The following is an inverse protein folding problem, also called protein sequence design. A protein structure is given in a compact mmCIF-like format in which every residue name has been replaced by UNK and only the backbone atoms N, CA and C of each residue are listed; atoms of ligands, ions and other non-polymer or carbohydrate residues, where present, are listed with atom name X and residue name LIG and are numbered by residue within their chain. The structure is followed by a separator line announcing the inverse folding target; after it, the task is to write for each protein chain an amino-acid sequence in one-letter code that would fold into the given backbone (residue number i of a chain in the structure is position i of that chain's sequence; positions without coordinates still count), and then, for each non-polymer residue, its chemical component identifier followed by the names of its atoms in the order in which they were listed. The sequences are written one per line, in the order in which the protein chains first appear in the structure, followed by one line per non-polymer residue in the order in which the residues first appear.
data_IF_661816023871
#
_entry.id   IF_661816023871
#
_cell.length_a   1.000
_cell.length_b   1.000
_cell.length_c   1.000
_cell.angle_alpha   90.00
_cell.angle_beta   90.00
_cell.angle_gamma   90.00
#
_symmetry.space_group_name_H-M   'P 1'
#
loop_
_entity.id
_entity.type
_entity.pdbx_description
1 polymer ?
#
# COMPACT_ATOMS: atom_id res chain seq x y z
N UNK A 1 5.74 15.29 6.66
CA UNK A 1 6.20 15.71 5.56
C UNK A 1 7.21 15.64 5.25
N UNK A 2 7.73 14.90 3.63
CA UNK A 2 8.45 14.34 2.77
C UNK A 2 10.49 15.75 3.32
N UNK A 3 9.69 16.97 3.03
CA UNK A 3 11.02 17.90 3.24
C UNK A 3 11.44 18.08 4.97
N UNK A 4 10.90 17.62 5.83
CA UNK A 4 11.04 17.41 6.87
C UNK A 4 12.39 16.94 7.46
N UNK A 5 13.32 17.66 7.71
CA UNK A 5 15.04 17.45 7.86
C UNK A 5 15.36 17.73 6.87
N UNK A 6 14.92 17.77 5.49
CA UNK A 6 15.49 17.67 4.27
C UNK A 6 15.19 19.27 3.77
N UNK A 7 15.41 19.98 4.14
CA UNK A 7 14.93 21.91 4.03
C UNK A 7 15.63 22.25 3.29
N UNK A 8 17.37 22.23 3.22
CA UNK A 8 18.18 22.24 2.60
C UNK A 8 18.43 21.96 0.95
N UNK A 9 17.82 21.12 0.71
CA UNK A 9 17.47 20.17 -0.52
C UNK A 9 16.51 20.64 -1.20
N UNK A 10 15.43 20.19 -0.31
CA UNK A 10 13.54 20.65 -0.93
C UNK A 10 13.16 21.41 -1.01
N UNK A 11 13.14 22.00 0.19
CA UNK A 11 12.66 23.51 1.00
C UNK A 11 12.63 24.33 -0.08
N UNK A 12 13.05 24.25 -0.91
CA UNK A 12 12.73 25.44 -2.07
C UNK A 12 12.89 25.12 -3.69
N UNK A 13 12.27 24.55 -4.17
CA UNK A 13 11.97 23.75 -5.68
C UNK A 13 12.46 25.32 -6.64
N UNK A 14 13.79 24.71 -7.39
CA UNK A 14 13.79 25.81 -8.34
C UNK A 14 13.37 24.88 -9.62
N UNK A 15 13.43 26.61 -10.69
CA UNK A 15 12.39 25.86 -11.96
C UNK A 15 13.40 24.98 -12.45
N UNK A 16 12.64 23.89 -13.38
CA UNK A 16 13.68 23.24 -13.80
C UNK A 16 14.26 23.89 -15.23
N UNK A 17 15.59 23.41 -15.27
CA UNK A 17 16.08 24.28 -16.61
C UNK A 17 16.09 23.79 -18.14
N UNK A 18 15.38 23.24 -18.35
CA UNK A 18 14.65 22.89 -19.60
C UNK A 18 13.09 22.06 -19.38
N UNK A 19 12.17 22.61 -19.77
CA UNK A 19 10.92 22.47 -19.97
C UNK A 19 10.61 20.83 -20.53
N UNK A 20 10.28 19.91 -19.88
CA UNK A 20 9.89 18.54 -20.41
C UNK A 20 8.49 17.91 -20.35
N UNK A 21 7.99 16.98 -21.56
CA UNK A 21 6.37 16.32 -21.29
C UNK A 21 7.15 14.96 -20.71
N UNK A 22 6.43 15.44 -19.26
CA UNK A 22 6.18 14.08 -18.18
C UNK A 22 5.09 13.16 -18.13
N UNK A 23 4.42 12.22 -18.41
CA UNK A 23 3.81 11.35 -18.19
C UNK A 23 3.78 10.57 -16.47
N UNK A 24 2.96 10.95 -15.04
CA UNK A 24 2.96 10.60 -14.70
C UNK A 24 1.98 8.95 -14.46
N UNK A 25 2.02 8.09 -14.18
CA UNK A 25 1.26 6.70 -14.26
C UNK A 25 0.81 6.63 -12.88
N UNK A 26 -0.05 6.19 -12.59
CA UNK A 26 -0.90 6.02 -11.09
C UNK A 26 -1.42 7.34 -10.28
N UNK A 27 -2.18 7.30 -9.49
CA UNK A 27 -2.61 8.15 -8.65
C UNK A 27 -3.12 8.48 -7.59
N UNK A 28 -1.71 7.11 -6.73
CA UNK A 28 -0.76 7.15 -5.35
C UNK A 28 -0.33 8.64 -4.95
N UNK A 29 -0.38 8.37 -3.76
CA UNK A 29 0.64 9.29 -3.02
C UNK A 29 1.89 9.74 -3.73
N UNK A 30 2.60 8.59 -3.91
CA UNK A 30 3.73 8.84 -4.95
C UNK A 30 3.73 9.63 -6.18
N UNK A 31 2.62 9.57 -7.00
CA UNK A 31 2.57 9.35 -8.16
C UNK A 31 2.00 11.08 -8.16
N UNK A 32 1.00 11.40 -7.43
CA UNK A 32 0.00 12.91 -7.04
C UNK A 32 1.39 13.88 -6.44
N UNK A 33 2.37 13.14 -5.75
CA UNK A 33 3.34 13.94 -5.20
C UNK A 33 4.41 14.34 -6.74
N UNK A 34 4.81 13.37 -7.16
CA UNK A 34 5.73 13.51 -8.48
C UNK A 34 5.07 14.67 -9.19
N UNK A 35 3.45 14.37 -9.56
CA UNK A 35 3.02 14.95 -10.84
C UNK A 35 3.07 16.91 -10.60
N UNK A 36 2.57 17.24 -8.59
CA UNK A 36 2.48 18.30 -8.48
C UNK A 36 3.89 18.94 -8.45
N UNK A 37 5.21 18.39 -8.17
CA UNK A 37 6.51 18.96 -7.85
C UNK A 37 7.09 19.03 -9.25
N UNK A 38 6.93 18.16 -10.13
CA UNK A 38 6.95 18.16 -11.72
C UNK A 38 6.83 19.37 -12.46
N UNK A 39 5.71 19.34 -12.00
CA UNK A 39 4.44 20.65 -12.64
C UNK A 39 4.85 22.41 -11.84
N UNK A 40 5.16 22.11 -11.00
CA UNK A 40 5.68 23.35 -9.66
C UNK A 40 6.87 23.87 -10.59
N UNK A 41 7.80 22.88 -11.16
CA UNK A 41 8.83 23.46 -11.53
C UNK A 41 8.96 23.76 -13.18
N UNK A 42 8.23 23.68 -13.73
CA UNK A 42 7.52 24.28 -15.17
C UNK A 42 7.72 23.15 -16.30
N UNK A 43 7.31 22.03 -16.08
CA UNK A 43 7.26 20.67 -16.75
C UNK A 43 5.68 21.12 -17.35
N UNK A 44 5.40 20.05 -18.69
CA UNK A 44 3.93 19.76 -19.10
C UNK A 44 3.82 18.35 -18.70
N UNK A 45 3.17 18.34 -17.16
CA UNK A 45 2.68 17.28 -16.70
C UNK A 45 1.23 16.85 -16.69
N UNK A 46 1.23 15.56 -17.52
CA UNK A 46 -0.09 14.98 -17.78
C UNK A 46 -0.46 13.27 -15.75
N UNK A 47 -0.79 13.02 -15.59
CA UNK A 47 -1.43 12.16 -15.06
C UNK A 47 -2.62 11.77 -14.94
N UNK A 48 -1.99 10.06 -15.05
CA UNK A 48 -3.52 9.39 -15.44
C UNK A 48 -3.12 8.39 -14.53
N UNK A 49 -4.65 8.19 -13.97
CA UNK A 49 -5.02 6.96 -13.09
C UNK A 49 -5.93 6.13 -13.77
N UNK A 50 -5.78 4.69 -13.37
CA UNK A 50 -6.33 3.61 -13.85
C UNK A 50 -7.76 3.76 -13.34
N UNK A 51 -8.35 3.90 -11.99
CA UNK A 51 -9.38 4.11 -10.91
C UNK A 51 -9.95 5.50 -11.54
N UNK A 52 -11.40 5.40 -11.04
CA UNK A 52 -12.28 6.61 -10.94
C UNK A 52 -11.76 7.62 -9.96
N UNK A 53 -11.23 7.46 -9.16
CA UNK A 53 -10.85 8.01 -7.87
C UNK A 53 -9.19 8.34 -7.86
N UNK A 54 -8.54 9.27 -7.46
CA UNK A 54 -7.04 9.69 -6.64
C UNK A 54 -6.87 9.16 -5.67
N UNK A 55 -5.95 8.57 -5.42
CA UNK A 55 -5.71 8.38 -3.88
C UNK A 55 -4.61 6.78 -3.67
N UNK A 56 -5.36 5.67 -4.60
CA UNK A 56 -4.60 4.64 -4.38
C UNK A 56 -4.59 4.28 -2.80
N UNK A 57 -3.39 2.90 -2.28
CA UNK A 57 -3.79 2.41 -1.33
C UNK A 57 -4.11 3.26 -0.14
N UNK A 58 -3.87 4.84 -0.25
CA UNK A 58 -3.77 5.63 1.06
C UNK A 58 -5.65 5.48 1.17
N UNK A 59 -6.54 5.26 0.13
CA UNK A 59 -8.23 4.99 0.47
C UNK A 59 -8.55 4.01 1.12
N UNK A 60 -7.47 2.91 1.09
CA UNK A 60 -7.66 1.64 1.88
C UNK A 60 -7.35 1.64 3.28
N UNK A 61 -6.07 2.81 3.11
CA UNK A 61 -5.59 2.74 4.94
C UNK A 61 -6.40 3.61 5.85
N UNK A 62 -7.15 5.16 5.22
CA UNK A 62 -8.30 5.17 6.15
C UNK A 62 -9.29 4.70 6.57
N UNK A 63 -9.51 3.62 6.15
CA UNK A 63 -10.46 2.69 6.62
C UNK A 63 -10.07 1.99 7.98
N UNK A 64 -8.98 2.05 8.25
CA UNK A 64 -8.43 1.17 9.09
C UNK A 64 -9.34 1.61 10.61
N UNK A 65 -9.41 1.20 11.89
CA UNK A 65 -9.60 1.82 12.99
C UNK A 65 -8.52 2.96 12.97
N UNK A 66 -8.65 4.06 13.31
CA UNK A 66 -7.93 5.27 13.96
C UNK A 66 -7.44 5.97 13.03
N UNK A 67 -7.27 5.54 11.38
CA UNK A 67 -6.58 5.64 10.57
C UNK A 67 -7.29 6.54 9.64
N UNK A 68 -8.35 7.49 9.38
CA UNK A 68 -9.16 8.25 8.95
C UNK A 68 -8.43 9.61 8.37
N UNK A 69 -7.20 10.03 9.00
CA UNK A 69 -6.35 11.09 9.24
C UNK A 69 -5.25 11.05 7.45
N UNK A 70 -4.82 9.32 7.26
CA UNK A 70 -4.98 9.21 5.90
C UNK A 70 -5.53 9.82 4.26
N UNK A 71 -6.74 9.80 4.63
CA UNK A 71 -7.81 10.56 3.62
C UNK A 71 -6.99 11.88 3.38
N UNK A 72 -6.29 12.50 4.33
CA UNK A 72 -5.90 13.99 4.40
C UNK A 72 -4.49 13.72 3.30
N UNK A 73 -3.82 12.97 3.78
CA UNK A 73 -2.66 12.96 2.33
C UNK A 73 -3.32 12.81 1.01
N UNK A 74 -4.72 12.25 0.53
CA UNK A 74 -4.84 12.79 -0.86
C UNK A 74 -5.39 13.70 -0.78
N UNK A 75 -6.10 14.70 0.22
CA UNK A 75 -6.79 16.04 -0.01
C UNK A 75 -5.52 16.74 -0.24
N UNK A 76 -4.46 16.83 0.30
CA UNK A 76 -3.39 17.87 0.54
C UNK A 76 -2.89 17.60 -0.72
N UNK A 77 -2.14 16.60 -1.33
CA UNK A 77 -2.00 16.29 -2.71
C UNK A 77 -2.67 16.67 -3.75
N UNK A 78 -4.29 16.61 -3.60
CA UNK A 78 -4.73 16.90 -5.31
C UNK A 78 -4.89 18.32 -4.74
N UNK A 79 -4.73 18.98 -3.51
CA UNK A 79 -5.01 20.23 -3.50
C UNK A 79 -3.20 20.89 -4.03
N UNK A 80 -2.01 20.52 -4.01
CA UNK A 80 -1.31 20.37 -5.04
C UNK A 80 -1.01 20.36 -6.13
N UNK A 81 -1.33 19.46 -6.65
CA UNK A 81 -1.58 19.01 -8.03
C UNK A 81 -2.64 20.37 -8.77
N UNK A 82 -3.93 20.72 -8.21
CA UNK A 82 -4.38 22.03 -8.43
C UNK A 82 -3.74 23.20 -8.65
N UNK A 83 -2.82 23.32 -7.45
CA UNK A 83 -1.96 24.93 -7.54
C UNK A 83 -1.36 24.49 -8.10
N UNK A 84 -0.47 23.41 -8.45
CA UNK A 84 0.52 23.38 -9.64
C UNK A 84 -0.15 23.05 -11.19
N UNK A 85 -1.37 23.19 -11.53
CA UNK A 85 -2.00 23.05 -12.80
C UNK A 85 -1.99 21.94 -13.84
N UNK A 86 -1.78 20.52 -12.73
CA UNK A 86 -1.59 19.13 -13.15
C UNK A 86 -2.66 18.96 -14.29
N UNK A 87 -2.13 18.47 -14.98
CA UNK A 87 -3.45 17.73 -16.66
C UNK A 87 -3.61 16.19 -15.44
N UNK A 88 -5.01 16.22 -15.14
CA UNK A 88 -5.20 14.57 -14.43
C UNK A 88 -6.47 13.84 -15.13
N UNK A 89 -6.09 12.96 -15.66
CA UNK A 89 -6.78 11.72 -16.67
C UNK A 89 -7.46 10.65 -15.42
N UNK A 90 -8.79 10.44 -15.60
CA UNK A 90 -9.06 9.57 -14.67
C UNK A 90 -9.35 7.99 -15.06
N UNK A 91 -9.78 6.94 -14.63
CA UNK A 91 -10.24 5.99 -16.20
C UNK A 91 -9.46 5.60 -16.91
N UNK A 92 -8.09 6.22 -16.87
CA UNK A 92 -7.37 5.67 -17.78
C UNK A 92 -6.31 4.52 -17.93
N UNK A 93 -6.03 3.71 -18.43
CA UNK A 93 -5.01 2.44 -18.08
C UNK A 93 -3.54 3.04 -18.88
N UNK A 94 -2.58 3.40 -18.42
CA UNK A 94 -1.63 3.57 -19.25
C UNK A 94 -1.03 2.00 -19.64
N UNK A 95 -0.54 2.46 -21.27
CA UNK A 95 -0.10 1.15 -22.15
C UNK A 95 0.76 1.51 -22.78
N UNK A 96 1.99 0.57 -23.92
CA UNK A 96 2.55 1.04 -24.34
C UNK A 96 2.06 2.17 -25.29
N UNK A 97 0.64 1.89 -26.23
CA UNK A 97 0.19 2.60 -27.41
C UNK A 97 0.14 4.25 -26.90
N UNK A 98 -0.69 4.24 -25.83
CA UNK A 98 -0.89 5.80 -25.43
C UNK A 98 0.52 6.46 -24.95
N UNK A 99 1.71 5.63 -24.34
CA UNK A 99 3.10 6.19 -23.98
C UNK A 99 3.41 6.85 -25.61
N UNK A 100 3.79 6.00 -26.92
CA UNK A 100 4.19 6.17 -27.63
C UNK A 100 3.42 7.08 -28.35
N UNK A 101 1.62 7.41 -28.22
CA UNK A 101 1.08 8.18 -28.63
C UNK A 101 1.41 9.81 -28.26
N UNK A 102 1.35 9.82 -27.53
CA UNK A 102 1.89 10.55 -26.00
C UNK A 102 3.27 11.52 -26.34
N UNK A 103 4.23 10.29 -27.12
CA UNK A 103 5.82 10.76 -27.23
C UNK A 103 6.23 11.91 -25.68
N UNK A 104 6.12 11.19 -24.50
CA UNK A 104 7.23 12.11 -23.41
C UNK A 104 8.54 11.82 -23.53
N UNK A 105 8.80 13.14 -23.01
CA UNK A 105 10.40 12.80 -22.53
C UNK A 105 10.88 12.05 -21.61
N UNK A 106 10.11 12.56 -20.38
CA UNK A 106 9.80 10.79 -19.42
C UNK A 106 8.72 10.55 -18.61
N UNK A 107 8.84 9.50 -18.48
CA UNK A 107 7.31 8.59 -17.77
C UNK A 107 7.81 8.46 -16.45
N UNK A 108 7.21 8.89 -15.56
CA UNK A 108 6.92 8.38 -13.77
C UNK A 108 6.11 7.61 -13.69
N UNK A 109 6.59 5.72 -13.50
CA UNK A 109 5.75 5.38 -13.42
C UNK A 109 5.63 4.83 -11.75
N UNK A 110 4.42 4.83 -11.19
CA UNK A 110 4.15 5.08 -9.62
C UNK A 110 2.37 3.79 -9.86
N UNK A 111 2.71 2.84 -10.09
CA UNK A 111 1.09 2.19 -10.83
C UNK A 111 1.21 1.49 -9.55
N UNK A 112 1.88 1.81 -8.03
CA UNK A 112 1.79 0.97 -6.66
C UNK A 112 1.95 -0.64 -6.41
N UNK A 113 1.32 -1.31 -5.86
CA UNK A 113 1.51 -2.92 -5.83
C UNK A 113 -0.20 -3.40 -5.56
N UNK A 114 0.35 -4.82 -5.21
CA UNK A 114 -1.21 -5.30 -5.69
C UNK A 114 -1.15 -6.77 -3.92
N UNK A 115 -1.81 -6.88 -3.25
CA UNK A 115 -1.94 -7.81 -2.14
C UNK A 115 -1.04 -8.99 -2.38
N UNK A 116 -0.12 -9.65 -1.57
CA UNK A 116 0.61 -11.01 -2.12
C UNK A 116 0.00 -12.29 -1.63
N UNK A 117 -0.63 -12.32 -2.32
CA UNK A 117 -1.13 -14.20 -2.15
C UNK A 117 -0.42 -15.19 -2.70
N UNK A 118 0.40 -15.93 -1.67
CA UNK A 118 0.86 -16.81 -1.97
C UNK A 118 -0.31 -18.17 -2.34
N UNK A 119 0.80 -19.18 -3.09
CA UNK A 119 -0.18 -20.93 -3.29
C UNK A 119 0.25 -21.60 -2.49
N UNK A 120 -1.00 -21.27 -1.33
CA UNK A 120 -0.82 -22.46 -0.12
C UNK A 120 -2.26 -23.20 -0.75
N UNK A 121 -1.99 -24.59 0.25
CA UNK A 121 -2.50 -25.54 0.12
C UNK A 121 -3.90 -25.84 0.76
N UNK A 122 -5.10 -25.96 0.01
CA UNK A 122 -6.36 -25.47 0.29
C UNK A 122 -7.28 -26.05 -0.18
N UNK A 123 -8.19 -26.93 0.52
CA UNK A 123 -9.53 -27.30 -0.25
C UNK A 123 -10.55 -26.75 -0.07
N UNK A 124 -10.84 -25.70 0.31
CA UNK A 124 -11.47 -24.76 0.03
C UNK A 124 -12.86 -24.39 1.00
N UNK A 125 -12.36 -25.19 2.05
CA UNK A 125 -13.25 -25.22 2.92
C UNK A 125 -13.28 -23.97 3.93
N UNK A 126 -11.98 -22.97 4.03
CA UNK A 126 -11.78 -22.05 4.38
C UNK A 126 -11.53 -20.96 3.77
N UNK A 127 -12.74 -19.81 3.75
CA UNK A 127 -12.54 -18.69 2.46
C UNK A 127 -11.29 -17.78 3.46
N UNK A 128 -10.63 -17.90 2.10
CA UNK A 128 -9.00 -16.90 2.20
C UNK A 128 -9.32 -15.69 1.81
N UNK A 129 -9.12 -14.60 1.91
CA UNK A 129 -9.72 -12.78 1.73
C UNK A 129 -8.09 -12.33 1.70
N UNK A 130 -7.92 -11.31 1.23
CA UNK A 130 -6.96 -10.18 1.27
C UNK A 130 -7.20 -9.08 2.42
N UNK A 131 -6.45 -8.52 2.95
CA UNK A 131 -6.83 -7.58 3.57
C UNK A 131 -7.57 -6.41 3.06
N UNK A 132 -7.33 -6.21 1.33
CA UNK A 132 -7.55 -5.53 0.69
C UNK A 132 -9.30 -5.41 0.94
N UNK A 133 -10.00 -6.53 0.30
CA UNK A 133 -11.62 -7.24 0.02
C UNK A 133 -12.18 -7.13 1.27
N UNK A 134 -11.47 -7.28 2.46
CA UNK A 134 -12.41 -6.88 3.79
C UNK A 134 -12.24 -5.66 4.37
N UNK A 135 -11.49 -4.64 3.69
CA UNK A 135 -11.60 -3.26 3.62
C UNK A 135 -12.92 -2.79 2.74
N UNK A 136 -12.67 -3.32 1.74
CA UNK A 136 -13.50 -2.94 0.74
C UNK A 136 -14.83 -3.81 1.00
N UNK A 137 -14.85 -4.52 2.18
CA UNK A 137 -16.43 -4.73 2.17
C UNK A 137 -16.82 -6.21 1.82
N UNK A 138 -15.56 -7.36 1.54
CA UNK A 138 -15.93 -8.56 1.28
C UNK A 138 -16.63 -9.33 3.11
N UNK A 139 -17.59 -9.73 3.45
CA UNK A 139 -18.24 -10.76 4.39
C UNK A 139 -17.12 -12.04 4.81
N UNK A 140 -16.96 -11.90 5.77
CA UNK A 140 -16.33 -13.14 6.83
C UNK A 140 -17.14 -14.27 7.45
N UNK A 141 -16.54 -15.05 7.64
CA UNK A 141 -17.56 -16.06 8.86
C UNK A 141 -17.01 -15.67 10.15
N UNK A 142 -17.18 -16.13 11.41
CA UNK A 142 -18.00 -15.35 12.90
C UNK A 142 -16.24 -15.95 13.53
N UNK A 143 -15.44 -16.45 12.69
CA UNK A 143 -14.31 -17.02 13.35
C UNK A 143 -13.32 -16.91 12.26
N UNK A 144 -12.07 -15.38 12.55
CA UNK A 144 -11.41 -14.97 11.76
C UNK A 144 -10.00 -15.19 12.00
N UNK A 145 -9.16 -15.96 11.26
CA UNK A 145 -7.58 -15.98 11.78
C UNK A 145 -6.73 -14.92 10.51
N UNK A 146 -6.50 -13.74 11.72
CA UNK A 146 -5.54 -12.84 10.30
C UNK A 146 -4.18 -13.55 10.66
N UNK A 147 -3.79 -13.55 9.19
CA UNK A 147 -2.46 -13.97 9.30
C UNK A 147 -0.95 -12.61 8.83
N UNK A 148 -0.66 -12.13 9.69
CA UNK A 148 0.15 -10.97 9.67
C UNK A 148 1.60 -11.39 9.36
N UNK A 149 2.29 -11.31 8.52
CA UNK A 149 3.81 -11.54 7.96
C UNK A 149 4.54 -10.08 8.28
N UNK A 150 3.76 -9.19 7.84
CA UNK A 150 4.52 -7.68 8.38
C UNK A 150 4.90 -7.29 9.91
N UNK A 151 4.03 -7.26 10.76
CA UNK A 151 4.10 -7.26 11.75
C UNK A 151 4.18 -5.10 11.99
N UNK A 152 3.67 -4.97 11.34
CA UNK A 152 2.96 -3.37 10.64
C UNK A 152 1.68 -2.62 11.54
N UNK A 153 1.03 -2.39 10.42
CA UNK A 153 -0.56 -1.53 10.89
C UNK A 153 -1.71 -2.35 10.81
N UNK A 154 -1.49 -2.69 9.79
CA UNK A 154 -2.51 -3.52 8.68
C UNK A 154 -3.00 -5.09 9.61
N UNK A 155 -1.85 -6.04 9.95
CA UNK A 155 -2.77 -7.05 10.84
C UNK A 155 -3.44 -6.72 11.91
N UNK A 156 -2.92 -5.86 12.51
CA UNK A 156 -3.67 -5.20 14.06
C UNK A 156 -4.65 -4.59 13.62
N UNK A 157 -4.74 -3.68 12.90
CA UNK A 157 -5.68 -2.80 12.34
C UNK A 157 -7.07 -3.67 11.85
N UNK A 158 -7.01 -4.37 10.84
CA UNK A 158 -7.93 -6.05 10.62
C UNK A 158 -8.35 -6.46 11.54
N UNK A 159 -7.96 -6.54 12.38
CA UNK A 159 -8.15 -7.62 13.96
C UNK A 159 -9.24 -6.78 14.48
N UNK A 160 -8.57 -5.49 14.82
CA UNK A 160 -9.42 -4.56 15.80
C UNK A 160 -10.93 -4.37 15.09
N UNK A 161 -10.77 -4.31 13.68
CA UNK A 161 -11.86 -3.66 12.47
C UNK A 161 -13.47 -5.00 12.80
N UNK A 162 -12.15 -6.33 12.57
CA UNK A 162 -13.21 -7.52 12.22
C UNK A 162 -13.82 -7.82 13.76
N UNK A 163 -13.49 -7.48 14.57
CA UNK A 163 -13.72 -8.02 16.01
C UNK A 163 -14.84 -6.86 16.43
N UNK A 164 -14.81 -5.22 15.92
CA UNK A 164 -15.80 -4.64 16.31
C UNK A 164 -17.02 -4.55 14.97
N UNK A 165 -17.00 -5.59 14.22
CA UNK A 165 -18.18 -6.29 13.01
C UNK A 165 -18.75 -7.25 14.11
N UNK A 166 -18.39 -7.82 15.16
CA UNK A 166 -18.44 -9.10 15.56
C UNK A 166 -18.08 -10.37 15.55
N UNK A 167 -16.62 -10.36 15.08
CA UNK A 167 -16.25 -11.73 14.58
C UNK A 167 -15.41 -11.96 16.04
N UNK A 168 -14.78 -13.31 16.21
CA UNK A 168 -14.15 -13.96 17.20
C UNK A 168 -12.40 -13.68 16.01
N UNK A 169 -11.61 -12.92 16.83
CA UNK A 169 -10.28 -13.22 15.89
C UNK A 169 -9.00 -13.40 16.49
N UNK A 170 -8.17 -14.57 15.90
CA UNK A 170 -7.33 -15.00 16.49
C UNK A 170 -5.90 -14.24 15.01
N UNK A 171 -4.90 -13.29 16.02
CA UNK A 171 -3.76 -12.66 14.82
C UNK A 171 -2.37 -13.66 15.32
N UNK A 172 -2.12 -14.24 13.94
CA UNK A 172 -1.33 -14.77 14.22
C UNK A 172 0.05 -14.37 13.34
N UNK A 173 0.96 -14.28 13.91
CA UNK A 173 2.48 -12.77 13.74
C UNK A 173 3.28 -14.33 13.03
N UNK A 174 4.00 -13.77 11.81
CA UNK A 174 5.15 -14.44 11.79
C UNK A 174 6.28 -14.13 12.70
N UNK A 175 6.19 -12.74 13.02
CA UNK A 175 7.36 -12.00 13.96
C UNK A 175 7.18 -12.79 15.27
N UNK A 176 8.24 -12.38 16.30
CA UNK A 176 7.89 -12.43 17.55
C UNK A 176 7.74 -11.64 18.50
N UNK A 177 6.80 -10.70 17.60
CA UNK A 177 6.02 -9.65 18.85
C UNK A 177 5.16 -8.78 17.78
N UNK A 178 3.74 -8.67 18.79
CA UNK A 178 2.78 -7.68 17.58
C UNK A 178 3.45 -6.22 17.33
N UNK A 179 3.20 -5.88 15.94
CA UNK A 179 3.75 -4.39 15.83
C UNK A 179 5.09 -4.35 15.88
N UNK A 180 6.07 -5.02 15.83
CA UNK A 180 7.23 -5.33 16.05
C UNK A 180 8.29 -3.94 14.86
N UNK A 181 7.38 -3.36 13.71
CA UNK A 181 7.98 -2.44 13.12
C UNK A 181 7.64 -1.01 13.29
N UNK A 182 6.73 -0.99 14.27
CA UNK A 182 6.10 0.41 15.06
C UNK A 182 6.95 0.49 16.08
N UNK A 183 6.90 1.79 16.03
CA UNK A 183 7.64 3.00 17.79
C UNK A 183 7.13 2.14 18.67
N UNK A 184 7.84 1.75 19.92
CA UNK A 184 7.15 1.38 21.16
C UNK A 184 5.94 2.06 21.96
N UNK A 185 5.58 3.26 21.89
CA UNK A 185 4.60 3.80 22.37
C UNK A 185 3.11 3.55 21.64
N UNK A 186 3.25 3.16 20.19
CA UNK A 186 2.52 2.71 19.30
C UNK A 186 1.85 1.50 19.78
N UNK A 187 3.23 0.64 19.49
CA UNK A 187 2.58 -1.02 19.71
C UNK A 187 2.21 -1.37 21.30
N UNK A 188 2.46 -0.71 22.39
CA UNK A 188 1.75 -1.07 23.57
C UNK A 188 0.50 -0.37 23.51
N UNK A 189 0.31 1.15 22.72
CA UNK A 189 -1.22 1.33 22.83
C UNK A 189 -2.24 0.01 21.80
N UNK A 190 -1.33 -0.65 20.63
CA UNK A 190 -2.36 -1.32 19.93
C UNK A 190 -2.02 -2.65 20.61
N UNK A 191 -1.07 -3.05 21.76
CA UNK A 191 -1.49 -4.37 22.09
C UNK A 191 -2.32 -4.30 23.64
N UNK A 192 -2.74 -3.12 24.22
CA UNK A 192 -3.67 -2.44 25.35
C UNK A 192 -5.09 -2.87 24.25
N UNK A 193 -4.88 -2.35 23.41
CA UNK A 193 -6.61 -2.55 22.52
C UNK A 193 -7.26 -3.47 22.44
N UNK A 194 -5.93 -4.59 21.55
CA UNK A 194 -6.52 -5.74 21.04
C UNK A 194 -6.14 -6.44 22.35
N UNK A 195 -6.14 -6.38 23.24
CA UNK A 195 -6.15 -7.44 24.55
C UNK A 195 -7.71 -6.91 25.42
N UNK A 196 -7.82 -5.95 25.44
CA UNK A 196 -8.77 -5.35 25.87
C UNK A 196 -10.21 -5.67 24.88
N UNK A 197 -10.03 -6.11 23.62
CA UNK A 197 -10.73 -6.89 22.81
C UNK A 197 -10.84 -8.12 22.57
N UNK A 198 -10.57 -8.86 23.10
CA UNK A 198 -10.10 -10.53 23.77
C UNK A 198 -9.99 -10.97 21.80
N UNK A 199 -8.58 -10.07 21.45
CA UNK A 199 -8.07 -10.94 20.39
C UNK A 199 -6.76 -11.86 20.68
N UNK A 200 -6.90 -13.14 20.31
CA UNK A 200 -5.85 -13.85 20.57
C UNK A 200 -4.59 -14.02 19.85
N UNK A 201 -3.76 -13.34 19.84
CA UNK A 201 -2.15 -13.14 19.23
C UNK A 201 -1.34 -14.73 19.31
N UNK A 202 -0.87 -15.01 18.27
CA UNK A 202 0.14 -15.99 18.09
C UNK A 202 1.06 -15.88 17.65
N UNK A 203 2.54 -15.73 18.01
CA UNK A 203 3.65 -14.81 17.71
C UNK A 203 4.30 -16.23 17.20
N UNK A 204 5.38 -16.18 16.54
CA UNK A 204 5.85 -17.19 15.65
C UNK A 204 5.15 -18.37 14.57
N UNK A 205 3.62 -17.98 14.22
CA UNK A 205 3.31 -18.13 13.49
C UNK A 205 3.10 -18.20 12.38
N UNK A 206 3.48 -18.87 11.21
CA UNK A 206 3.43 -19.15 9.99
C UNK A 206 2.32 -19.59 9.09
N UNK A 207 1.47 -18.76 8.32
CA UNK A 207 0.07 -19.51 7.55
C UNK A 207 0.86 -20.76 6.80
N UNK A 208 0.38 -22.07 6.85
CA UNK A 208 1.05 -23.07 5.95
C UNK A 208 -0.04 -23.10 4.67
N UNK A 209 -1.27 -23.51 5.59
CA UNK A 209 -2.36 -23.83 4.52
C UNK A 209 -3.24 -24.06 5.65
N UNK A 210 -4.46 -24.77 4.92
CA UNK A 210 -6.25 -24.94 5.07
C UNK A 210 -7.11 -25.88 4.69
N UNK A 211 -7.68 -26.81 5.86
CA UNK A 211 -8.39 -27.98 4.99
C UNK A 211 -9.32 -28.53 6.51
N UNK A 212 -10.80 -28.77 6.06
CA UNK A 212 -11.29 -29.32 7.09
C UNK A 212 -12.25 -27.89 7.32
N UNK A 213 -11.68 -27.32 7.61
CA UNK A 213 -12.28 -26.07 8.19
C UNK A 213 -11.61 -25.60 9.53
N UNK A 214 -9.42 -26.33 9.43
CA UNK A 214 -8.98 -25.86 10.24
C UNK A 214 -7.60 -25.67 9.51
N UNK A 215 -7.17 -24.34 10.15
CA UNK A 215 -6.32 -23.68 9.47
C UNK A 215 -4.87 -24.23 9.90
N UNK A 216 -3.62 -24.00 9.00
CA UNK A 216 -2.72 -24.84 9.70
C UNK A 216 -1.43 -24.18 9.74
N UNK A 217 -0.63 -23.87 10.44
CA UNK A 217 0.56 -22.29 11.11
C UNK A 217 1.82 -23.61 11.47
N UNK A 218 2.58 -23.00 10.86
CA UNK A 218 4.25 -23.55 11.61
C UNK A 218 4.53 -22.71 12.29
N UNK A 219 5.03 -22.61 13.11
CA UNK A 219 5.86 -22.09 14.37
C UNK A 219 7.41 -21.87 13.78
N UNK A 220 7.93 -20.94 13.73
CA UNK A 220 8.56 -20.20 12.68
C UNK A 220 9.99 -20.69 13.40
N UNK A 221 10.29 -20.67 14.80
CA UNK A 221 11.10 -21.18 15.53
C UNK A 221 11.76 -22.79 15.72
N UNK A 222 10.48 -23.52 15.79
CA UNK A 222 10.52 -25.06 16.21
C UNK A 222 9.81 -25.98 15.17
N UNK A 223 9.46 -25.32 14.39
CA UNK A 223 8.84 -26.56 13.07
C UNK A 223 7.62 -26.63 13.94
N UNK A 224 7.36 -26.78 14.70
CA UNK A 224 5.92 -27.51 15.53
C UNK A 224 4.06 -27.15 15.05
N UNK A 225 3.49 -27.95 14.26
CA UNK A 225 2.82 -27.28 14.31
C UNK A 225 1.48 -27.10 14.83
N UNK A 226 0.73 -25.69 14.57
CA UNK A 226 -0.13 -25.14 15.48
C UNK A 226 -0.91 -25.12 13.84
N UNK A 227 -2.78 -25.71 14.73
CA UNK A 227 -4.06 -25.82 14.40
C UNK A 227 -4.84 -24.69 15.17
N UNK A 228 -5.60 -24.15 14.24
CA UNK A 228 -7.04 -23.86 14.60
C UNK A 228 -8.10 -23.09 13.78
N UNK A 229 -9.11 -23.88 14.20
CA UNK A 229 -10.27 -23.60 13.89
C UNK A 229 -10.46 -22.39 13.18
N UNK A 230 -10.99 -21.87 12.07
CA UNK A 230 -11.37 -20.84 11.29
C UNK A 230 -12.34 -20.37 10.03
N UNK A 231 -13.27 -19.95 9.75
CA UNK A 231 -14.10 -20.06 8.42
C UNK A 231 -13.38 -19.02 7.83
N UNK A 232 -12.51 -18.06 8.33
CA UNK A 232 -12.03 -17.14 7.28
C UNK A 232 -10.31 -16.69 8.22
N UNK A 233 -9.78 -17.28 6.66
CA UNK A 233 -8.36 -16.93 6.96
C UNK A 233 -8.39 -15.32 6.25
N UNK A 234 -7.83 -14.04 6.91
CA UNK A 234 -7.48 -12.83 6.12
C UNK A 234 -5.27 -12.39 5.78
N UNK A 235 -5.43 -12.40 4.64
CA UNK A 235 -3.57 -12.26 4.49
C UNK A 235 -3.49 -10.86 4.53
N UNK A 236 -3.03 -10.77 5.47
CA UNK A 236 -1.95 -9.28 5.42
C UNK A 236 -0.83 -9.57 5.61
N UNK A 237 -0.03 -10.12 4.14
CA UNK A 237 1.08 -10.86 3.59
C UNK A 237 2.11 -10.29 3.34
N UNK A 238 1.79 -8.51 2.46
CA UNK A 238 2.60 -7.82 2.21
C UNK A 238 2.06 -7.43 0.88
N UNK A 239 2.90 -6.68 0.16
CA UNK A 239 2.35 -6.58 -1.78
C UNK A 239 3.50 -6.96 -2.22
N UNK A 240 3.08 -6.87 -3.49
CA UNK A 240 4.08 -7.27 -4.61
C UNK A 240 3.46 -5.92 -6.14
N UNK A 241 5.14 -5.48 -5.94
CA UNK A 241 4.69 -4.10 -6.87
C UNK A 241 4.11 -4.80 -8.33
N UNK A 242 3.63 -3.38 -8.73
CA UNK A 242 2.79 -3.64 -10.16
C UNK A 242 3.97 -3.17 -10.86
N UNK A 243 5.06 -3.31 -11.46
CA UNK A 243 6.20 -3.24 -12.72
C UNK A 243 6.15 -3.59 -14.05
N UNK A 244 5.23 -3.77 -14.24
CA UNK A 244 5.11 -4.66 -15.70
C UNK A 244 4.98 -3.33 -17.10
N UNK A 245 4.89 -1.94 -16.22
CA UNK A 245 4.94 -1.53 -17.48
C UNK A 245 6.41 -0.55 -18.04
N UNK A 246 7.30 -0.72 -17.49
CA UNK A 246 8.82 -0.05 -17.21
C UNK A 246 9.15 -1.03 -18.35
N UNK A 247 9.08 -2.70 -18.52
CA UNK A 247 9.70 -3.54 -19.56
C UNK A 247 9.14 -2.60 -21.17
N UNK A 248 7.81 -2.49 -20.76
CA UNK A 248 6.98 -2.66 -22.17
C UNK A 248 7.96 -1.08 -22.90
N UNK A 249 7.67 -0.33 -22.49
CA UNK A 249 8.03 1.29 -22.24
C UNK A 249 9.45 2.10 -22.22
N UNK A 250 10.70 0.87 -21.89
CA UNK A 250 11.71 1.28 -21.88
C UNK A 250 12.35 1.72 -23.29
N UNK A 251 12.08 1.47 -24.18
CA UNK A 251 12.54 2.37 -25.57
C UNK A 251 11.97 3.74 -26.24
N UNK A 252 10.71 3.72 -25.42
CA UNK A 252 10.11 4.79 -25.98
C UNK A 252 10.47 6.39 -25.06
N UNK A 253 10.85 6.01 -23.82
CA UNK A 253 11.32 7.54 -22.83
C UNK A 253 11.78 7.24 -22.12
N UNK A 254 12.61 7.95 -21.44
CA UNK A 254 13.35 7.76 -19.89
C UNK A 254 12.32 7.16 -19.02
N UNK A 255 12.62 6.32 -18.45
CA UNK A 255 11.43 5.66 -17.20
C UNK A 255 12.13 5.45 -15.79
N UNK A 256 11.42 6.33 -15.02
CA UNK A 256 11.55 6.72 -13.12
C UNK A 256 10.53 5.45 -12.77
N UNK A 257 10.86 4.52 -11.60
CA UNK A 257 10.14 3.77 -10.85
C UNK A 257 10.08 4.37 -9.70
N UNK A 258 8.62 4.65 -9.09
CA UNK A 258 8.45 5.58 -7.48
C UNK A 258 7.44 4.78 -6.71
N UNK A 259 7.60 4.24 -5.42
CA UNK A 259 6.68 4.54 -4.68
C UNK A 259 6.83 2.70 -4.44
N UNK A 260 5.17 2.05 -4.51
CA UNK A 260 5.04 1.02 -4.13
C UNK A 260 5.78 0.11 -5.92
N UNK A 261 5.52 0.35 -6.71
CA UNK A 261 6.16 0.09 -7.90
C UNK A 261 7.27 -0.16 -8.05
N UNK A 262 8.01 0.39 -7.21
CA UNK A 262 9.67 0.61 -7.14
C UNK A 262 10.18 -0.84 -5.87
N UNK A 263 9.59 -0.49 -4.86
CA UNK A 263 9.14 -1.68 -3.67
C UNK A 263 8.01 -1.03 -2.54
N UNK A 264 7.40 -2.08 -2.01
CA UNK A 264 5.95 -1.57 -1.59
C UNK A 264 6.67 -1.42 -0.19
N UNK A 265 6.44 -0.31 0.52
CA UNK A 265 6.79 0.25 2.11
C UNK A 265 5.92 1.39 2.32
N UNK A 266 5.75 2.35 3.19
CA UNK A 266 4.99 2.97 3.65
C UNK A 266 4.82 4.35 3.04
N UNK A 267 3.74 5.05 3.20
CA UNK A 267 3.21 6.43 2.41
C UNK A 267 4.08 7.21 2.68
N UNK A 268 5.11 7.50 3.80
CA UNK A 268 6.32 8.67 3.70
C UNK A 268 7.06 8.20 2.41
N UNK A 269 7.98 7.19 2.33
CA UNK A 269 8.31 6.78 1.03
C UNK A 269 8.03 7.20 -0.28
N UNK A 270 7.20 7.07 -0.10
CA UNK A 270 6.07 6.79 -1.59
C UNK A 270 5.77 8.40 -1.85
N UNK A 271 5.69 9.45 -0.61
CA UNK A 271 5.82 10.33 -1.27
C UNK A 271 7.33 11.48 -1.09
N UNK A 272 7.95 11.16 -0.73
CA UNK A 272 9.28 11.41 -0.16
C UNK A 272 9.90 10.84 -2.01
N UNK A 273 9.65 9.62 -2.54
CA UNK A 273 10.18 9.48 -3.66
C UNK A 273 9.67 10.14 -5.05
N UNK A 274 8.41 9.92 -5.00
CA UNK A 274 7.39 11.44 -5.76
C UNK A 274 8.31 12.93 -5.73
N UNK A 275 9.01 13.22 -4.58
CA UNK A 275 9.44 15.24 -4.39
C UNK A 275 11.00 14.55 -5.07
N UNK A 276 11.65 12.90 -4.45
CA UNK A 276 12.96 12.94 -4.90
C UNK A 276 13.24 13.03 -6.44
N UNK A 277 12.28 11.92 -7.32
CA UNK A 277 12.04 11.90 -8.59
C UNK A 277 11.34 13.31 -9.68
N UNK A 278 10.47 13.78 -9.35
CA UNK A 278 10.27 14.91 -10.12
C UNK A 278 11.72 16.26 -9.73
N UNK A 279 12.36 16.28 -8.04
CA UNK A 279 13.17 17.22 -8.36
C UNK A 279 14.30 17.11 -9.15
N UNK A 280 14.68 16.08 -9.77
CA UNK A 280 15.95 15.51 -10.58
C UNK A 280 15.13 15.81 -11.93
N UNK A 281 14.44 16.25 -12.29
CA UNK A 281 14.06 16.23 -14.11
C UNK A 281 14.36 17.47 -14.11
#
# INVERSE_FOLDING_TARGET
HPETGRELRFGTLTPAFSRKKVIVVGGGPAGMKAAAVAAARGHEVTLYEADAQLGGQARLAQLLPRRAEFGGIITNLTREMELAQVRIQRGVRVDRALVQKMAPDTVIVATGAVPYVPDLPSDGSVQMLTAWEVLQGAKTGARVLVADWRADWVGPGIAEALVQKGCTVQLALTAPMLAGQLPLYVRDDIAARLHGLDVTVTPYARLYGAAGGTVYLQHTASGAAIEVEADTVVLCLGHRPVDDLRAQIADLAQVVMIGDAMAPRTAEEAVYEGLKAAAAL
#
